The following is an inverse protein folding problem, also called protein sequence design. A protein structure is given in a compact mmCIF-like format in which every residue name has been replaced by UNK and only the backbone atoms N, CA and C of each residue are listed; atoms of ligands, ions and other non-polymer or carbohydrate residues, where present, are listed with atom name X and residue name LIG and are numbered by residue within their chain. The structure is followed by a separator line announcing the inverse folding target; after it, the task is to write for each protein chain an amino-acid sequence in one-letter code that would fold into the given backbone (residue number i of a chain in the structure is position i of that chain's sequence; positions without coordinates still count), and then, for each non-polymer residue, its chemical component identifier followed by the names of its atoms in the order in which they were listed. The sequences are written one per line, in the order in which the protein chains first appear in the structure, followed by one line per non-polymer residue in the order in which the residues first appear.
data_IF_908883124448
#
_entry.id   IF_908883124448
#
_cell.length_a   1.000
_cell.length_b   1.000
_cell.length_c   1.000
_cell.angle_alpha   90.00
_cell.angle_beta   90.00
_cell.angle_gamma   90.00
#
_symmetry.space_group_name_H-M   'P 1'
#
loop_
_entity.id
_entity.type
_entity.pdbx_description
1 polymer ?
#
# COMPACT_ATOMS: atom_id res chain seq x y z
N UNK A 1 13.31 -6.94 -7.62
CA UNK A 1 13.49 -6.71 -6.01
C UNK A 1 13.43 -5.25 -6.13
N UNK A 2 12.49 -4.80 -5.04
CA UNK A 2 11.88 -3.90 -4.21
C UNK A 2 12.70 -3.64 -3.19
N UNK A 3 13.62 -2.27 -3.39
CA UNK A 3 15.10 -2.01 -2.71
C UNK A 3 14.59 -1.63 -1.17
N UNK A 4 13.32 -0.98 -0.92
CA UNK A 4 13.27 -0.27 0.22
C UNK A 4 12.44 -0.86 0.93
N UNK A 5 12.11 -2.45 0.37
CA UNK A 5 11.26 -2.96 1.41
C UNK A 5 10.58 -3.03 2.76
N UNK A 6 9.19 -2.43 2.19
CA UNK A 6 8.65 -1.95 3.65
C UNK A 6 7.68 -2.79 3.78
N UNK A 7 7.26 -2.62 4.69
CA UNK A 7 6.03 -3.50 5.45
C UNK A 7 4.55 -2.82 4.78
N UNK A 8 4.14 -2.64 4.38
CA UNK A 8 3.05 -2.21 3.26
C UNK A 8 3.28 -0.80 2.33
N UNK A 9 2.83 -1.05 1.49
CA UNK A 9 2.38 0.15 0.45
C UNK A 9 0.50 0.92 0.84
N UNK A 10 0.31 2.03 1.00
CA UNK A 10 -0.81 2.71 0.51
C UNK A 10 -1.33 3.00 -0.37
N UNK A 11 -1.84 2.34 -1.61
CA UNK A 11 -2.52 2.98 -2.37
C UNK A 11 -3.86 3.88 -2.47
N UNK A 12 -3.68 4.98 -2.20
CA UNK A 12 -4.90 6.21 -1.53
C UNK A 12 -5.87 6.18 -3.54
N UNK A 13 -7.00 6.18 -3.32
CA UNK A 13 -8.05 6.81 -4.02
C UNK A 13 -7.45 7.37 -5.23
N UNK A 14 -7.25 7.11 -6.64
CA UNK A 14 -7.10 7.11 -8.11
C UNK A 14 -5.54 7.06 -8.02
N UNK A 15 -4.40 6.15 -6.88
CA UNK A 15 -3.61 5.79 -6.95
C UNK A 15 -3.49 3.98 -7.31
N UNK A 16 -4.49 3.76 -7.40
CA UNK A 16 -4.57 2.11 -6.98
C UNK A 16 -3.91 1.65 -8.69
N UNK A 17 -3.00 0.60 -8.54
CA UNK A 17 -2.70 0.03 -9.63
C UNK A 17 -2.00 -1.91 -9.20
N UNK A 18 -2.93 -2.24 -10.05
CA UNK A 18 -3.27 -3.95 -9.30
C UNK A 18 -1.98 -4.78 -10.17
N UNK A 19 -1.24 -4.33 -11.13
CA UNK A 19 0.19 -4.92 -11.33
C UNK A 19 1.25 -4.74 -10.10
N UNK A 20 1.63 -3.48 -9.42
CA UNK A 20 2.38 -3.53 -9.25
C UNK A 20 1.89 -4.01 -7.23
N UNK A 21 0.80 -3.87 -6.84
CA UNK A 21 0.03 -4.63 -5.63
C UNK A 21 0.40 -6.04 -5.94
N UNK A 22 0.04 -6.62 -6.72
CA UNK A 22 0.27 -7.99 -7.42
C UNK A 22 2.11 -8.69 -7.05
N UNK A 23 2.82 -7.58 -7.81
CA UNK A 23 4.34 -7.16 -7.41
C UNK A 23 4.60 -7.43 -6.19
N UNK A 24 3.97 -6.80 -5.14
CA UNK A 24 4.06 -6.49 -3.53
C UNK A 24 4.29 -7.62 -2.96
N UNK A 25 2.66 -7.98 -2.93
CA UNK A 25 2.18 -9.07 -2.72
C UNK A 25 2.90 -10.85 -2.43
N UNK A 26 3.77 -10.78 -3.85
CA UNK A 26 4.06 -11.46 -4.30
C UNK A 26 6.05 -11.59 -3.81
N UNK A 27 6.38 -10.57 -3.16
CA UNK A 27 7.34 -10.31 -2.40
C UNK A 27 6.75 -9.94 -0.72
N UNK A 28 5.86 -10.32 -0.42
CA UNK A 28 5.51 -10.28 0.81
C UNK A 28 5.03 -9.05 1.87
N UNK A 29 4.92 -7.75 0.93
CA UNK A 29 4.89 -6.90 0.53
C UNK A 29 3.13 -6.14 0.88
N UNK A 30 2.08 -6.02 2.18
CA UNK A 30 0.78 -5.79 2.05
C UNK A 30 1.03 -4.48 1.09
N UNK A 31 -0.20 -4.76 0.03
CA UNK A 31 -0.73 -3.54 -0.32
C UNK A 31 -2.23 -3.31 -0.16
N UNK A 32 -2.33 -2.17 0.21
CA UNK A 32 -3.51 -1.28 1.10
C UNK A 32 -4.53 -0.42 0.12
N UNK A 33 -5.45 -0.59 -0.04
CA UNK A 33 -6.10 0.19 -0.84
C UNK A 33 -7.39 1.37 0.03
N UNK A 34 -6.76 2.22 0.45
CA UNK A 34 -7.58 2.89 1.85
C UNK A 34 -6.76 4.60 1.66
N UNK A 35 -7.73 5.93 1.59
CA UNK A 35 -7.36 7.21 1.99
C UNK A 35 -6.24 6.99 3.02
N UNK A 36 -5.03 7.50 2.58
CA UNK A 36 -4.21 8.13 4.14
C UNK A 36 -4.64 8.74 5.13
N UNK A 37 -5.41 9.97 4.38
CA UNK A 37 -6.13 11.31 5.45
C UNK A 37 -6.88 10.74 6.42
N UNK A 38 -7.63 9.62 5.81
CA UNK A 38 -8.84 9.05 6.88
C UNK A 38 -8.28 8.02 7.58
N UNK A 39 -7.00 7.50 7.69
CA UNK A 39 -6.32 6.87 8.31
C UNK A 39 -6.07 7.30 9.25
N UNK A 40 -5.27 8.58 8.47
CA UNK A 40 -4.54 9.26 9.71
C UNK A 40 -5.86 9.56 10.78
N UNK A 41 -6.90 10.56 10.44
CA UNK A 41 -8.20 10.67 10.90
C UNK A 41 -8.97 9.98 12.46
N UNK A 42 -9.27 8.89 11.76
CA UNK A 42 -8.90 7.57 12.83
C UNK A 42 -8.06 7.06 13.76
N UNK A 43 -6.82 7.37 13.71
CA UNK A 43 -5.94 6.67 14.19
C UNK A 43 -5.41 4.98 13.92
N UNK A 44 -5.47 5.04 12.33
CA UNK A 44 -5.49 3.70 11.58
C UNK A 44 -4.01 3.50 10.84
N UNK A 45 -3.05 4.56 11.00
CA UNK A 45 -1.98 4.76 10.36
C UNK A 45 -1.20 4.12 10.77
#
# INVERSE_FOLDING_TARGET
MIAAEPRRVIFNPGAENPGLMERLEANGIKGVTACTLVMLSLGNF
#
